data_IF_949429508592
#
_entry.id   IF_949429508592
#
_cell.length_a   1.000
_cell.length_b   1.000
_cell.length_c   1.000
_cell.angle_alpha   90.00
_cell.angle_beta   90.00
_cell.angle_gamma   90.00
#
_symmetry.space_group_name_H-M   'P 1'
#
loop_
_entity.id
_entity.type
_entity.pdbx_description
1 polymer ?
#
# COMPACT_ATOMS: atom_id res chain seq x y z
N UNK A 1 -4.29 5.27 8.89
CA UNK A 1 -3.27 5.84 8.75
C UNK A 1 -2.84 7.02 8.51
N UNK A 2 -2.97 8.18 9.23
CA UNK A 2 -2.28 9.43 8.80
C UNK A 2 -1.05 9.33 8.89
N UNK A 3 -0.19 8.94 8.70
CA UNK A 3 1.31 9.46 8.42
C UNK A 3 1.72 8.93 6.93
N UNK A 4 1.72 9.47 6.05
CA UNK A 4 1.51 8.94 4.68
C UNK A 4 2.95 7.98 4.28
N UNK A 5 3.75 7.90 5.04
CA UNK A 5 5.30 7.13 5.00
C UNK A 5 5.58 5.75 4.90
N UNK A 6 5.66 5.40 3.57
CA UNK A 6 5.97 4.24 3.75
C UNK A 6 7.76 4.15 3.84
N UNK A 7 8.30 3.79 4.82
CA UNK A 7 9.85 4.00 5.28
C UNK A 7 10.27 2.99 4.17
N UNK A 8 11.17 4.00 3.80
CA UNK A 8 12.29 3.48 2.55
C UNK A 8 13.49 2.48 3.39
N UNK A 9 12.77 1.40 3.94
CA UNK A 9 13.84 0.48 4.63
C UNK A 9 14.08 -0.56 4.00
N UNK A 10 15.20 -1.22 4.31
CA UNK A 10 15.98 -2.11 3.69
C UNK A 10 14.89 -3.38 4.73
N UNK A 11 14.85 -4.39 3.86
CA UNK A 11 14.19 -5.57 5.18
C UNK A 11 15.45 -6.32 5.46
N UNK A 12 15.82 -6.41 6.53
CA UNK A 12 17.20 -7.08 7.36
C UNK A 12 17.14 -8.69 7.75
N UNK A 13 15.88 -8.58 7.98
CA UNK A 13 15.68 -9.66 9.18
C UNK A 13 13.81 -10.02 9.24
N UNK A 14 13.50 -11.20 9.28
CA UNK A 14 12.42 -11.41 9.79
C UNK A 14 11.26 -10.84 11.00
N UNK A 15 12.35 -9.72 11.54
CA UNK A 15 11.22 -8.84 12.56
C UNK A 15 11.14 -7.23 11.44
N UNK A 16 12.30 -6.70 10.85
CA UNK A 16 11.64 -5.45 9.50
C UNK A 16 10.60 -6.65 8.68
N UNK A 17 10.64 -7.98 8.15
CA UNK A 17 9.84 -7.86 7.35
C UNK A 17 8.56 -8.41 7.81
N UNK A 18 8.29 -9.12 9.09
CA UNK A 18 6.77 -8.84 9.84
C UNK A 18 6.18 -6.93 9.90
N UNK A 19 6.86 -6.48 10.41
CA UNK A 19 7.39 -5.00 10.75
C UNK A 19 6.52 -4.08 9.26
N UNK A 20 7.34 -4.59 7.97
CA UNK A 20 6.94 -4.48 6.68
C UNK A 20 5.56 -4.79 6.80
N UNK A 21 4.86 -5.92 6.70
CA UNK A 21 3.77 -6.32 6.83
C UNK A 21 2.20 -6.10 7.27
N UNK A 22 3.01 -5.57 8.75
CA UNK A 22 2.49 -4.78 9.54
C UNK A 22 1.64 -3.67 9.16
N UNK A 23 2.36 -2.63 8.76
CA UNK A 23 2.29 -1.70 7.92
C UNK A 23 1.37 -1.93 6.56
N UNK A 24 1.72 -2.67 6.18
CA UNK A 24 0.67 -2.98 4.78
C UNK A 24 -0.47 -3.36 5.25
N UNK A 25 -0.60 -4.53 5.66
CA UNK A 25 -2.08 -4.20 6.45
C UNK A 25 -2.86 -3.09 7.14
N UNK A 26 -2.41 -2.49 7.76
CA UNK A 26 -2.73 -1.07 7.71
C UNK A 26 -2.96 0.07 6.75
N UNK A 27 -2.03 0.31 6.03
CA UNK A 27 -2.83 0.32 4.99
C UNK A 27 -4.03 -0.01 4.17
N UNK A 28 -4.18 -1.53 4.21
CA UNK A 28 -5.15 -1.77 3.68
C UNK A 28 -6.84 -1.68 4.49
N UNK A 29 -6.74 -2.24 5.34
CA UNK A 29 -7.49 -1.26 6.34
C UNK A 29 -8.04 -0.10 6.45
N UNK A 30 -7.20 1.10 5.98
CA UNK A 30 -7.54 2.25 5.87
C UNK A 30 -7.87 2.59 4.43
N UNK A 31 -7.59 2.05 3.40
CA UNK A 31 -7.85 1.65 2.08
C UNK A 31 -9.09 1.64 2.04
N UNK A 32 -9.57 0.41 2.94
CA UNK A 32 -11.09 -0.19 3.19
C UNK A 32 -11.93 0.73 3.53
N UNK A 33 -11.59 1.34 4.77
CA UNK A 33 -12.55 2.40 5.13
C UNK A 33 -12.65 3.69 4.21
N UNK A 34 -11.73 4.10 3.21
CA UNK A 34 -11.87 5.22 2.75
C UNK A 34 -12.60 4.84 1.40
N UNK A 35 -12.89 3.86 1.05
CA UNK A 35 -13.81 2.96 0.02
C UNK A 35 -14.96 2.66 -0.15
N UNK A 36 -15.62 4.20 0.72
CA UNK A 36 -17.09 4.22 1.11
C UNK A 36 -17.66 4.78 0.22
N UNK A 37 -17.47 4.87 -1.01
CA UNK A 37 -18.28 5.64 -2.18
C UNK A 37 -18.65 6.63 -2.25
N UNK A 38 -17.93 7.73 -1.32
CA UNK A 38 -18.18 9.07 -1.54
C UNK A 38 -17.04 9.66 -1.68
N UNK A 39 -17.62 11.00 -2.47
CA UNK A 39 -16.14 12.07 -2.89
C UNK A 39 -14.90 12.18 -1.16
N UNK A 40 -13.86 11.53 -1.65
CA UNK A 40 -12.84 11.72 -0.98
C UNK A 40 -12.75 13.05 -0.07
N UNK A 41 -12.14 12.99 1.23
CA UNK A 41 -11.28 14.45 1.81
C UNK A 41 -10.51 14.51 1.13
N UNK A 42 -10.07 15.95 0.87
CA UNK A 42 -8.68 16.21 0.31
C UNK A 42 -7.46 15.81 1.13
N UNK A 43 -7.38 15.42 2.14
CA UNK A 43 -6.29 14.50 2.99
C UNK A 43 -6.23 13.16 2.44
N UNK A 44 -7.49 12.68 2.82
CA UNK A 44 -7.47 10.91 1.99
C UNK A 44 -7.11 11.06 1.15
N UNK A 45 -7.31 11.65 -0.32
CA UNK A 45 -7.31 12.30 -1.93
C UNK A 45 -5.41 11.79 -2.03
N UNK A 46 -4.81 13.13 -1.08
CA UNK A 46 -3.53 13.03 -0.88
C UNK A 46 -2.46 12.09 -0.10
N UNK A 47 -3.23 11.33 0.92
CA UNK A 47 -2.52 10.22 1.38
C UNK A 47 -2.73 9.20 0.54
N UNK A 48 -3.76 8.97 -0.45
CA UNK A 48 -4.51 7.82 -1.38
C UNK A 48 -2.76 8.20 -2.50
N UNK A 49 -2.74 9.27 -3.33
CA UNK A 49 -2.06 9.89 -3.88
C UNK A 49 -0.12 9.55 -3.77
N UNK A 50 0.25 9.78 -2.56
CA UNK A 50 1.41 9.36 -2.07
C UNK A 50 1.18 7.81 -1.78
N UNK A 51 0.46 6.98 -1.08
CA UNK A 51 0.45 5.32 -1.54
C UNK A 51 0.68 5.19 -2.39
N UNK A 52 -0.12 5.25 -3.89
CA UNK A 52 0.15 5.23 -5.33
C UNK A 52 1.88 5.38 -5.74
N UNK A 53 2.68 6.23 -5.44
CA UNK A 53 3.42 7.05 -5.49
C UNK A 53 4.71 6.44 -4.80
N UNK A 54 4.65 5.78 -3.83
CA UNK A 54 5.68 5.22 -3.14
C UNK A 54 5.60 3.37 -3.38
N UNK A 55 4.79 3.05 -3.77
CA UNK A 55 3.82 1.77 -3.66
C UNK A 55 5.26 1.17 -4.96
N UNK A 56 5.77 1.76 -6.39
CA UNK A 56 7.18 0.74 -6.61
C UNK A 56 8.09 0.54 -6.35
N UNK A 57 8.69 1.67 -4.89
CA UNK A 57 9.54 1.86 -3.92
C UNK A 57 9.38 0.30 -3.68
N UNK A 58 8.36 0.09 -2.82
CA UNK A 58 8.13 -0.12 -1.66
C UNK A 58 7.95 -2.30 -2.43
N UNK A 59 7.35 -2.43 -3.01
CA UNK A 59 7.53 -3.30 -4.33
C UNK A 59 9.02 -4.40 -4.70
N UNK A 60 9.87 -3.07 -4.97
CA UNK A 60 11.08 -3.45 -5.14
C UNK A 60 11.95 -3.45 -3.84
N UNK A 61 11.72 -3.11 -3.27
CA UNK A 61 12.38 -3.16 -1.71
C UNK A 61 12.43 -4.88 -0.88
N UNK A 62 10.57 -5.29 -1.16
CA UNK A 62 10.03 -6.70 -0.84
C UNK A 62 10.93 -7.78 -1.98
N UNK A 63 11.29 -7.34 -2.97
CA UNK A 63 11.51 -8.33 -4.19
C UNK A 63 12.97 -8.34 -3.62
N UNK A 64 13.71 -7.27 -3.92
CA UNK A 64 15.02 -7.41 -3.31
C UNK A 64 15.34 -8.26 -2.31
N UNK A 65 14.39 -8.01 -0.89
CA UNK A 65 13.99 -9.13 0.18
C UNK A 65 14.44 -10.31 0.16
N UNK A 66 13.50 -10.29 -0.76
CA UNK A 66 12.91 -12.12 -1.65
C UNK A 66 14.19 -12.48 -2.32
N UNK A 67 14.79 -11.95 -3.04
CA UNK A 67 16.54 -12.39 -3.74
C UNK A 67 17.48 -12.66 -2.66
N UNK A 68 17.84 -11.76 -1.51
CA UNK A 68 18.20 -11.92 -0.13
C UNK A 68 18.10 -12.94 0.33
N UNK A 69 17.07 -13.29 0.72
CA UNK A 69 16.25 -14.46 2.05
C UNK A 69 15.80 -16.24 1.04
N UNK A 70 16.81 -16.13 0.29
CA UNK A 70 16.45 -17.32 -1.00
C UNK A 70 16.05 -18.74 -0.15
N UNK A 71 16.62 -18.91 1.31
CA UNK A 71 16.38 -20.49 1.64
C UNK A 71 16.10 -19.59 3.15
N UNK A 72 15.24 -18.83 3.69
CA UNK A 72 14.55 -18.76 4.74
C UNK A 72 13.22 -18.64 4.15
N UNK A 73 12.41 -19.67 4.94
CA UNK A 73 10.87 -19.79 4.46
C UNK A 73 10.25 -18.74 5.28
N UNK A 74 10.58 -18.67 6.60
CA UNK A 74 9.69 -17.68 7.13
C UNK A 74 10.01 -15.99 6.93
N UNK A 75 10.41 -15.83 6.42
CA UNK A 75 10.75 -14.91 5.91
C UNK A 75 10.19 -14.55 4.50
N UNK A 76 10.09 -15.57 3.21
CA UNK A 76 10.08 -15.43 2.20
C UNK A 76 8.09 -15.86 2.28
N UNK A 77 7.73 -16.34 3.43
CA UNK A 77 6.02 -16.21 3.15
C UNK A 77 5.57 -14.98 3.67
N UNK A 78 6.17 -14.49 4.39
CA UNK A 78 5.95 -12.90 4.99
C UNK A 78 5.69 -12.33 4.21
N UNK A 79 7.07 -12.42 3.28
CA UNK A 79 7.28 -11.52 1.90
C UNK A 79 5.92 -11.75 0.62
N UNK A 80 6.28 -12.96 0.02
CA UNK A 80 5.37 -13.28 -0.54
C UNK A 80 3.62 -12.44 0.00
N UNK A 81 3.58 -12.82 0.96
CA UNK A 81 1.67 -12.27 1.60
C UNK A 81 2.10 -10.79 1.63
N UNK A 82 3.18 -10.03 1.66
CA UNK A 82 2.99 -8.67 1.18
C UNK A 82 3.04 -8.24 0.10
N UNK A 83 3.67 -8.71 -0.87
CA UNK A 83 4.12 -8.81 -2.00
C UNK A 83 2.10 -8.79 -2.74
N UNK A 84 1.71 -9.95 -2.57
CA UNK A 84 -0.15 -10.38 -2.89
C UNK A 84 -0.91 -9.05 -2.46
N UNK A 85 -0.68 -8.91 -1.03
CA UNK A 85 -1.02 -7.41 -0.61
C UNK A 85 -0.98 -5.96 -1.10
N UNK A 86 0.19 -6.07 -1.22
CA UNK A 86 0.51 -4.54 -1.83
C UNK A 86 0.12 -4.84 -3.78
N UNK A 87 0.04 -5.45 -4.50
CA UNK A 87 -0.44 -5.89 -5.61
C UNK A 87 -1.57 -5.57 -5.41
N UNK A 88 -2.47 -6.17 -4.28
CA UNK A 88 -4.08 -6.07 -4.76
C UNK A 88 -4.58 -4.09 -4.30
N UNK A 89 -3.65 -3.62 -3.43
CA UNK A 89 -4.06 -2.19 -2.96
C UNK A 89 -3.62 -1.35 -4.21
N UNK A 90 -2.63 -1.40 -4.82
CA UNK A 90 -2.90 -0.61 -6.10
C UNK A 90 -3.96 -0.72 -6.94
N UNK A 91 -4.59 -1.64 -7.23
CA UNK A 91 -5.58 -2.13 -7.97
C UNK A 91 -6.56 -0.82 -6.97
N UNK A 92 -6.64 -1.00 -5.97
CA UNK A 92 -8.02 -0.75 -5.46
C UNK A 92 -7.73 0.63 -5.37
N UNK A 93 -6.64 0.95 -4.82
CA UNK A 93 -6.08 2.67 -4.47
C UNK A 93 -6.55 3.21 -5.74
N UNK A 94 -6.33 2.79 -7.13
CA UNK A 94 -6.37 3.75 -8.38
C UNK A 94 -8.11 3.54 -8.49
N UNK A 95 -8.53 2.67 -8.76
CA UNK A 95 -9.79 2.55 -8.49
C UNK A 95 -10.71 3.58 -7.59
N UNK A 96 -10.16 3.81 -6.26
CA UNK A 96 -10.77 4.58 -5.52
C UNK A 96 -10.83 6.24 -5.92
N UNK A 97 -9.36 6.40 -6.49
CA UNK A 97 -9.03 8.03 -6.99
C UNK A 97 -10.07 8.07 -8.27
N UNK A 98 -9.86 7.49 -9.17
CA UNK A 98 -11.05 7.53 -10.44
C UNK A 98 -12.06 7.67 -10.35
N UNK A 99 -13.06 6.75 -9.05
CA UNK A 99 -14.54 7.01 -8.81
C UNK A 99 -14.14 8.19 -8.00
N UNK A 100 -13.67 8.74 -7.42
CA UNK A 100 -13.14 9.78 -6.75
C UNK A 100 -13.63 10.93 -7.50
N UNK A 101 -12.68 10.84 -8.70
CA UNK A 101 -12.95 12.46 -9.62
C UNK A 101 -14.32 12.18 -10.50
N UNK A 102 -14.72 11.06 -10.97
CA UNK A 102 -15.98 10.53 -11.63
C UNK A 102 -16.97 11.43 -10.93
N UNK A 103 -17.09 11.42 -9.55
CA UNK A 103 -17.97 11.75 -8.40
C UNK A 103 -17.95 13.40 -8.35
N UNK A 104 -16.85 13.72 -8.33
CA UNK A 104 -16.76 15.46 -8.71
C UNK A 104 -16.62 15.95 -9.35
N UNK A 105 -16.23 15.58 -10.74
CA UNK A 105 -16.84 16.02 -12.26
C UNK A 105 -18.30 16.10 -12.34
N UNK A 106 -18.79 15.14 -11.42
CA UNK A 106 -20.83 15.11 -11.69
C UNK A 106 -21.50 16.25 -10.96
N UNK A 107 -20.42 17.05 -9.71
CA UNK A 107 -20.89 18.01 -8.98
C UNK A 107 -20.83 19.16 -9.40
N UNK A 108 -20.28 19.50 -10.61
CA UNK A 108 -19.94 20.37 -11.33
C UNK A 108 -20.88 21.15 -12.68
N UNK A 109 -21.80 19.80 -12.60
CA UNK A 109 -22.55 20.11 -13.87
C UNK A 109 -24.02 20.02 -13.24
#
# INVERSE_FOLDING_TARGET
MPNAYFPDQSIQDLSDAKDTLRLIHQLEQWVDVVNDGKILLRESEAILKDAIRWHPVVVRNLRNAEAAFTDDDEILGVLEEALDIMNDLFGAMNLILDANNRLKGQQKL
#
